data_IF_856175736303
#
_entry.id   IF_856175736303
#
_cell.length_a   1.000
_cell.length_b   1.000
_cell.length_c   1.000
_cell.angle_alpha   90.00
_cell.angle_beta   90.00
_cell.angle_gamma   90.00
#
_symmetry.space_group_name_H-M   'P 1'
#
loop_
_entity.id
_entity.type
_entity.pdbx_description
1 polymer ?
#
# COMPACT_ATOMS: atom_id res chain seq x y z
N UNK A 1 -45.35 27.29 -18.55
CA UNK A 1 -44.29 26.26 -18.84
C UNK A 1 -43.16 26.25 -18.06
N UNK A 2 -42.64 25.54 -16.66
CA UNK A 2 -41.75 25.43 -16.04
C UNK A 2 -40.53 24.98 -17.05
N UNK A 3 -39.73 25.92 -16.51
CA UNK A 3 -38.33 26.10 -17.57
C UNK A 3 -37.30 24.37 -16.94
N UNK A 4 -36.75 23.43 -17.70
CA UNK A 4 -36.26 21.97 -17.07
C UNK A 4 -34.45 22.55 -16.62
N UNK A 5 -34.25 22.48 -15.36
CA UNK A 5 -33.44 22.70 -14.49
C UNK A 5 -32.08 22.40 -15.20
N UNK A 6 -31.17 23.32 -15.44
CA UNK A 6 -30.03 23.58 -16.01
C UNK A 6 -28.96 22.89 -15.32
N UNK A 7 -28.47 20.98 -15.92
CA UNK A 7 -27.69 20.80 -14.84
C UNK A 7 -26.11 21.10 -15.08
N UNK A 8 -25.36 21.49 -13.80
CA UNK A 8 -24.33 21.52 -13.82
C UNK A 8 -23.40 21.05 -14.41
N UNK A 9 -23.45 20.46 -15.66
CA UNK A 9 -22.57 19.70 -16.13
C UNK A 9 -22.73 19.50 -17.81
N UNK A 10 -21.14 19.84 -18.25
CA UNK A 10 -21.66 20.29 -19.98
C UNK A 10 -21.52 18.68 -20.41
N UNK A 11 -20.98 17.87 -20.06
CA UNK A 11 -20.63 16.46 -20.76
C UNK A 11 -21.89 15.05 -19.78
N UNK A 12 -22.18 14.76 -20.89
CA UNK A 12 -23.55 13.27 -20.61
C UNK A 12 -22.76 11.93 -19.58
N UNK A 13 -23.23 11.87 -18.94
CA UNK A 13 -22.84 10.49 -18.08
C UNK A 13 -21.78 9.31 -19.15
N UNK A 14 -20.48 9.26 -19.28
CA UNK A 14 -19.96 8.49 -20.07
C UNK A 14 -20.57 6.97 -20.17
N UNK A 15 -21.39 6.56 -19.71
CA UNK A 15 -22.12 5.25 -19.70
C UNK A 15 -23.01 5.35 -20.54
N UNK A 16 -24.19 6.41 -20.08
CA UNK A 16 -25.59 6.87 -20.62
C UNK A 16 -24.51 7.22 -22.51
N UNK A 17 -23.33 7.42 -22.55
CA UNK A 17 -22.41 7.96 -23.64
C UNK A 17 -22.30 6.52 -24.67
N UNK A 18 -22.14 5.63 -23.92
CA UNK A 18 -21.97 4.25 -23.94
C UNK A 18 -23.18 3.32 -24.18
N UNK A 19 -24.14 3.70 -24.17
CA UNK A 19 -25.08 3.04 -24.30
C UNK A 19 -24.98 1.76 -23.38
N UNK A 20 -24.46 2.24 -21.73
CA UNK A 20 -24.61 1.29 -20.40
C UNK A 20 -25.42 1.90 -19.47
N UNK A 21 -26.06 0.82 -19.29
CA UNK A 21 -27.09 1.28 -18.11
C UNK A 21 -26.30 1.47 -16.81
N UNK A 22 -27.02 2.73 -16.01
CA UNK A 22 -26.49 2.55 -14.69
C UNK A 22 -26.37 1.73 -14.26
N UNK A 23 -25.28 1.21 -12.81
CA UNK A 23 -25.56 0.19 -11.99
C UNK A 23 -25.75 1.03 -10.69
N UNK A 24 -27.36 0.55 -10.09
CA UNK A 24 -27.43 0.93 -9.14
C UNK A 24 -27.65 -0.35 -8.25
N UNK A 25 -27.63 0.08 -6.47
CA UNK A 25 -27.98 -0.86 -6.02
C UNK A 25 -29.69 -1.63 -5.75
N UNK A 26 -29.61 -2.71 -5.87
CA UNK A 26 -30.93 -3.09 -5.52
C UNK A 26 -31.54 -2.69 -4.65
N UNK A 27 -33.13 -2.45 -4.43
CA UNK A 27 -33.59 -1.98 -2.84
C UNK A 27 -33.34 -3.09 -1.73
N UNK A 28 -33.59 -4.25 -2.18
CA UNK A 28 -32.86 -5.30 -1.09
C UNK A 28 -31.58 -5.02 -0.92
N UNK A 29 -30.96 -4.81 -1.07
CA UNK A 29 -29.30 -4.40 -1.01
C UNK A 29 -29.18 -3.25 -0.81
N UNK A 30 -30.13 -2.10 -0.67
CA UNK A 30 -29.83 -0.58 -0.27
C UNK A 30 -30.51 -0.88 1.55
N UNK A 31 -31.73 -1.88 1.67
CA UNK A 31 -32.08 -2.29 2.82
C UNK A 31 -31.29 -3.11 3.66
N UNK A 32 -30.48 -4.02 3.17
CA UNK A 32 -29.26 -5.00 3.80
C UNK A 32 -27.92 -3.93 3.99
N UNK A 33 -27.72 -2.68 3.16
CA UNK A 33 -26.72 -1.40 3.49
C UNK A 33 -27.36 -1.02 5.14
N UNK A 34 -28.64 -0.35 4.78
CA UNK A 34 -28.98 0.58 6.11
C UNK A 34 -28.72 -0.37 7.28
N UNK A 35 -29.23 -1.57 7.29
CA UNK A 35 -29.33 -2.61 8.49
C UNK A 35 -27.73 -2.56 8.75
N UNK A 36 -26.78 -3.09 8.11
CA UNK A 36 -25.36 -2.94 8.46
C UNK A 36 -24.70 -1.99 9.27
N UNK A 37 -25.04 -0.82 8.34
CA UNK A 37 -24.88 0.44 8.93
C UNK A 37 -25.56 0.68 10.43
N UNK A 38 -26.90 0.86 10.46
CA UNK A 38 -27.21 0.43 11.83
C UNK A 38 -26.61 0.05 13.07
N UNK A 39 -26.60 -1.42 12.44
CA UNK A 39 -25.94 -2.19 13.77
C UNK A 39 -24.62 -1.69 13.88
N UNK A 40 -23.61 -1.02 13.09
CA UNK A 40 -22.27 -0.30 13.53
C UNK A 40 -22.16 1.04 13.91
N UNK A 41 -23.25 1.59 14.01
CA UNK A 41 -23.98 2.95 14.49
C UNK A 41 -23.08 3.63 13.77
N UNK A 42 -22.95 3.57 12.59
CA UNK A 42 -22.71 4.59 10.89
C UNK A 42 -24.19 5.03 10.66
N UNK A 43 -23.82 6.26 10.27
CA UNK A 43 -24.98 6.88 9.63
C UNK A 43 -25.03 6.15 8.30
N UNK A 44 -26.52 6.19 7.71
CA UNK A 44 -26.97 5.80 6.04
C UNK A 44 -27.30 6.84 5.48
N UNK A 45 -26.95 7.35 4.01
CA UNK A 45 -26.61 6.43 3.07
C UNK A 45 -24.59 6.48 3.34
N UNK A 46 -24.44 5.68 3.43
CA UNK A 46 -22.65 5.72 3.43
C UNK A 46 -21.78 5.11 2.24
N UNK A 47 -20.77 5.25 1.93
CA UNK A 47 -20.07 4.60 0.82
C UNK A 47 -19.53 3.10 1.07
N UNK A 48 -19.05 2.83 2.55
CA UNK A 48 -18.43 1.45 3.15
C UNK A 48 -19.70 0.12 2.87
N UNK A 49 -20.94 0.36 3.29
CA UNK A 49 -21.62 -0.12 3.18
C UNK A 49 -22.61 -0.79 2.02
N UNK A 50 -22.50 0.43 1.20
CA UNK A 50 -23.15 0.40 -0.29
C UNK A 50 -21.66 -0.34 -0.78
N UNK A 51 -20.87 -0.26 -1.03
CA UNK A 51 -19.57 -0.81 -1.81
C UNK A 51 -19.18 -2.47 -0.69
N UNK A 52 -19.89 -2.75 0.24
CA UNK A 52 -19.79 -4.20 0.79
C UNK A 52 -21.00 -4.83 0.27
N UNK A 53 -21.83 -4.37 -0.16
CA UNK A 53 -23.22 -4.57 -0.97
C UNK A 53 -23.05 -4.96 -2.43
N UNK A 54 -22.30 -3.92 -2.91
CA UNK A 54 -21.96 -4.11 -4.59
C UNK A 54 -21.29 -4.95 -4.49
N UNK A 55 -20.35 -5.82 -3.75
CA UNK A 55 -19.20 -6.74 -4.10
C UNK A 55 -19.46 -7.82 -3.93
N UNK A 56 -20.49 -7.99 -3.02
CA UNK A 56 -21.10 -9.67 -2.87
C UNK A 56 -21.42 -9.84 -3.94
N UNK A 57 -22.15 -9.69 -5.49
CA UNK A 57 -22.51 -9.98 -6.36
C UNK A 57 -21.58 -10.82 -7.02
N UNK A 58 -19.94 -10.32 -6.96
CA UNK A 58 -18.85 -10.67 -7.82
C UNK A 58 -18.20 -12.02 -6.95
N UNK A 59 -18.98 -12.23 -6.07
CA UNK A 59 -18.42 -13.42 -4.81
C UNK A 59 -19.27 -15.06 -5.43
N UNK A 60 -20.40 -14.44 -6.01
CA UNK A 60 -21.35 -16.05 -6.43
C UNK A 60 -20.64 -16.49 -7.62
N UNK A 61 -20.17 -15.81 -8.49
CA UNK A 61 -19.42 -16.35 -9.21
C UNK A 61 -18.20 -17.50 -9.93
N UNK A 62 -17.61 -17.80 -8.26
CA UNK A 62 -16.66 -18.45 -7.45
C UNK A 62 -16.75 -18.97 -6.97
N UNK A 63 -17.91 -19.85 -6.57
CA UNK A 63 -18.22 -20.71 -5.47
C UNK A 63 -19.35 -21.62 -5.80
N UNK A 64 -19.93 -21.56 -7.19
CA UNK A 64 -21.39 -22.38 -7.23
C UNK A 64 -21.11 -23.67 -8.03
N UNK A 65 -19.85 -24.14 -8.13
CA UNK A 65 -20.09 -25.58 -8.40
C UNK A 65 -19.89 -26.71 -7.25
N UNK A 66 -20.77 -26.65 -6.24
CA UNK A 66 -21.28 -27.55 -5.59
C UNK A 66 -22.51 -27.58 -5.63
N UNK A 67 -23.15 -28.10 -6.29
CA UNK A 67 -25.04 -28.43 -5.69
C UNK A 67 -24.87 -29.05 -4.36
N UNK A 68 -25.21 -28.62 -3.29
CA UNK A 68 -26.49 -29.17 -2.36
C UNK A 68 -27.50 -29.76 -2.74
N UNK A 69 -27.12 -31.09 -2.95
CA UNK A 69 -28.77 -31.96 -3.38
C UNK A 69 -29.66 -31.51 -2.02
N UNK A 70 -30.87 -30.87 -2.28
CA UNK A 70 -31.96 -31.10 -0.98
C UNK A 70 -31.98 -32.41 -0.72
N UNK A 71 -31.67 -33.30 0.28
CA UNK A 71 -31.69 -34.55 1.08
C UNK A 71 -33.20 -33.74 1.69
N UNK A 72 -34.42 -33.70 1.62
CA UNK A 72 -35.29 -33.57 2.92
C UNK A 72 -35.25 -34.35 4.11
N UNK A 73 -34.96 -33.98 4.95
CA UNK A 73 -34.73 -34.63 6.21
C UNK A 73 -36.06 -35.09 6.97
N UNK A 74 -36.42 -36.11 7.45
CA UNK A 74 -38.17 -36.01 7.99
C UNK A 74 -37.60 -35.62 9.42
N UNK A 75 -38.42 -35.04 10.08
CA UNK A 75 -38.51 -34.51 11.46
C UNK A 75 -38.02 -35.66 12.44
N UNK A 76 -37.22 -35.36 13.13
CA UNK A 76 -36.41 -36.58 14.29
C UNK A 76 -36.90 -35.42 15.78
N UNK A 77 -37.00 -35.96 16.87
CA UNK A 77 -38.04 -35.55 18.12
C UNK A 77 -36.37 -35.25 18.91
N UNK A 78 -36.60 -33.93 19.38
CA UNK A 78 -35.55 -33.50 20.49
C UNK A 78 -35.24 -34.42 21.25
N UNK A 79 -33.90 -34.75 22.03
CA UNK A 79 -33.39 -35.19 22.80
C UNK A 79 -32.01 -34.50 23.17
N UNK A 80 -32.29 -33.80 24.79
CA UNK A 80 -31.21 -32.68 25.03
C UNK A 80 -29.68 -33.43 25.29
N UNK A 81 -28.50 -32.80 24.40
CA UNK A 81 -27.46 -33.18 25.13
C UNK A 81 -26.70 -31.57 25.40
N UNK A 82 -26.04 -31.75 26.53
CA UNK A 82 -25.18 -31.08 27.17
C UNK A 82 -24.78 -30.27 25.90
N UNK A 83 -24.11 -28.42 26.21
CA UNK A 83 -23.48 -27.84 25.52
C UNK A 83 -22.15 -28.01 25.93
N UNK A 84 -21.47 -28.47 25.44
CA UNK A 84 -19.65 -28.16 25.73
C UNK A 84 -18.95 -26.74 24.90
N UNK A 85 -19.13 -25.61 26.05
CA UNK A 85 -18.98 -24.15 25.50
C UNK A 85 -17.42 -24.65 24.28
N UNK A 86 -17.59 -24.37 23.07
CA UNK A 86 -16.90 -24.25 22.20
C UNK A 86 -16.04 -22.73 23.04
N UNK A 87 -15.09 -22.92 23.35
CA UNK A 87 -13.50 -21.20 23.86
C UNK A 87 -13.74 -21.36 22.32
N UNK A 88 -13.81 -19.16 22.34
CA UNK A 88 -13.66 -18.60 21.14
C UNK A 88 -12.50 -19.40 20.10
N UNK A 89 -12.84 -19.57 19.11
CA UNK A 89 -11.19 -19.36 17.79
C UNK A 89 -11.35 -17.46 17.52
N UNK A 90 -10.71 -17.23 18.44
CA UNK A 90 -9.95 -16.11 18.67
C UNK A 90 -9.34 -15.73 16.88
N UNK A 91 -9.32 -14.72 16.00
CA UNK A 91 -9.29 -15.02 14.48
C UNK A 91 -7.81 -14.54 14.71
N UNK A 92 -7.22 -15.63 14.57
CA UNK A 92 -5.35 -15.25 14.20
C UNK A 92 -4.93 -14.46 12.91
N UNK A 93 -5.56 -13.40 12.70
CA UNK A 93 -5.45 -12.51 11.74
C UNK A 93 -4.03 -11.30 11.50
N UNK A 94 -3.75 -11.06 13.07
CA UNK A 94 -2.33 -10.40 13.21
C UNK A 94 -1.03 -10.91 12.66
N UNK A 95 -0.31 -12.71 12.71
CA UNK A 95 0.86 -12.63 12.72
C UNK A 95 1.34 -13.02 11.96
N UNK A 96 0.89 -13.08 10.49
CA UNK A 96 1.39 -13.12 8.69
C UNK A 96 1.59 -11.68 8.78
N UNK A 97 1.16 -10.69 8.98
CA UNK A 97 1.45 -9.57 8.64
C UNK A 97 2.77 -9.07 8.93
N UNK A 98 3.45 -9.69 9.98
CA UNK A 98 4.74 -9.52 10.75
C UNK A 98 5.87 -9.94 9.56
N UNK A 99 6.31 -11.14 9.55
CA UNK A 99 7.12 -11.97 8.45
C UNK A 99 7.10 -11.37 7.16
N UNK A 100 6.00 -11.26 6.71
CA UNK A 100 6.20 -10.25 5.47
C UNK A 100 6.95 -9.44 4.99
N UNK A 101 6.57 -7.84 6.16
CA UNK A 101 6.98 -6.96 5.83
C UNK A 101 9.24 -7.31 6.22
N UNK A 102 9.37 -8.25 7.00
CA UNK A 102 10.77 -8.26 7.56
C UNK A 102 11.25 -8.70 6.12
N UNK A 103 10.63 -9.94 5.21
CA UNK A 103 10.59 -10.34 3.92
C UNK A 103 11.11 -8.96 2.43
N UNK A 104 10.31 -8.11 3.23
CA UNK A 104 10.21 -6.81 2.27
C UNK A 104 11.56 -5.84 2.49
N UNK A 105 12.01 -5.79 3.69
CA UNK A 105 13.04 -5.30 4.30
C UNK A 105 14.33 -5.68 4.33
N UNK A 106 15.19 -5.28 3.36
CA UNK A 106 16.77 -5.82 4.28
C UNK A 106 17.30 -5.63 5.69
N UNK A 107 17.58 -6.08 5.97
CA UNK A 107 18.47 -6.02 7.60
C UNK A 107 19.70 -5.18 7.15
N UNK A 108 20.53 -5.14 6.32
CA UNK A 108 21.69 -4.01 5.45
C UNK A 108 20.99 -3.04 5.65
N UNK A 109 20.32 -2.81 5.09
CA UNK A 109 19.36 -1.16 4.78
C UNK A 109 18.58 -1.59 3.19
N UNK A 110 17.78 -0.23 3.51
CA UNK A 110 16.85 -0.16 2.27
C UNK A 110 16.01 -1.67 1.80
N UNK A 111 14.94 -1.54 0.78
CA UNK A 111 14.60 -2.89 0.57
C UNK A 111 15.01 -3.80 -0.70
N UNK A 112 14.36 -5.25 -0.01
CA UNK A 112 14.69 -6.16 -0.64
C UNK A 112 14.30 -6.08 -2.24
N UNK A 113 14.61 -7.31 -3.39
CA UNK A 113 13.84 -7.01 -4.36
C UNK A 113 12.44 -7.46 -4.14
N UNK A 114 11.78 -8.25 -3.59
CA UNK A 114 10.45 -8.78 -3.00
C UNK A 114 9.81 -7.53 -2.53
N UNK A 115 10.82 -6.51 -1.69
CA UNK A 115 10.17 -5.38 -1.49
C UNK A 115 9.87 -4.26 -2.16
N UNK A 116 10.84 -4.28 -3.76
CA UNK A 116 10.43 -3.38 -4.66
C UNK A 116 9.30 -3.46 -5.29
N UNK A 117 8.85 -5.04 -5.47
CA UNK A 117 7.93 -5.87 -5.97
C UNK A 117 6.73 -5.49 -5.47
N UNK A 118 6.59 -5.46 -3.87
CA UNK A 118 5.59 -5.57 -3.31
C UNK A 118 5.37 -3.54 -3.20
N UNK A 119 6.12 -3.01 -2.94
CA UNK A 119 5.72 -1.49 -3.36
C UNK A 119 4.87 -0.66 -4.54
N UNK A 120 5.72 -1.77 -5.87
CA UNK A 120 5.03 -1.10 -6.92
C UNK A 120 4.04 -2.19 -7.36
N UNK A 121 3.13 -3.26 -6.77
CA UNK A 121 2.01 -4.08 -6.59
C UNK A 121 0.79 -2.80 -5.67
N UNK A 122 1.23 -2.02 -4.65
CA UNK A 122 0.94 -1.41 -3.52
C UNK A 122 0.59 0.17 -3.92
N UNK A 123 1.88 0.56 -4.69
CA UNK A 123 1.59 1.84 -5.51
C UNK A 123 1.50 2.29 -6.57
N UNK A 124 2.01 1.67 -7.70
CA UNK A 124 2.12 1.07 -8.90
C UNK A 124 3.52 1.70 -9.33
N UNK A 125 4.87 2.42 -8.99
CA UNK A 125 5.85 2.78 -8.70
C UNK A 125 6.77 1.77 -8.58
N UNK A 126 7.49 1.53 -10.10
CA UNK A 126 8.84 0.99 -9.55
C UNK A 126 9.89 1.57 -9.35
N UNK A 127 10.40 1.15 -8.12
CA UNK A 127 11.12 1.76 -7.36
C UNK A 127 12.57 1.33 -8.06
N UNK A 128 13.83 1.32 -8.27
CA UNK A 128 15.02 0.99 -8.76
C UNK A 128 15.97 0.87 -7.45
N UNK A 129 16.82 -0.03 -7.70
CA UNK A 129 17.54 -0.12 -6.49
C UNK A 129 18.73 1.06 -6.46
N UNK A 130 19.43 0.93 -5.26
CA UNK A 130 20.07 1.95 -4.84
C UNK A 130 21.29 2.39 -5.84
N UNK A 131 21.75 3.43 -6.34
CA UNK A 131 23.13 3.07 -6.82
C UNK A 131 24.66 2.53 -6.60
N UNK A 132 25.07 1.33 -6.35
CA UNK A 132 26.78 0.72 -5.45
C UNK A 132 28.05 1.14 -6.28
N UNK A 133 27.31 1.67 -7.69
CA UNK A 133 28.77 2.01 -8.23
C UNK A 133 30.11 2.80 -7.73
N UNK A 134 30.47 2.62 -8.27
CA UNK A 134 31.78 3.92 -7.91
C UNK A 134 32.01 4.79 -8.57
N UNK A 135 32.34 6.08 -8.18
CA UNK A 135 32.20 7.38 -8.64
C UNK A 135 32.49 7.52 -10.17
N UNK A 136 33.92 6.93 -10.10
CA UNK A 136 34.22 6.82 -11.57
C UNK A 136 33.39 6.09 -12.79
N UNK A 137 32.73 5.03 -11.93
CA UNK A 137 31.64 4.04 -13.39
C UNK A 137 30.06 4.38 -13.32
N UNK A 138 30.18 5.42 -12.47
CA UNK A 138 28.83 6.73 -12.67
C UNK A 138 28.36 6.77 -13.87
N UNK A 139 27.20 6.63 -14.48
CA UNK A 139 26.85 7.25 -15.48
C UNK A 139 26.48 8.74 -15.31
N UNK A 140 25.52 9.90 -15.72
CA UNK A 140 25.56 11.07 -15.73
C UNK A 140 23.68 11.25 -14.90
N UNK A 141 23.31 9.99 -14.73
CA UNK A 141 21.86 9.64 -14.64
C UNK A 141 22.17 8.85 -13.10
N UNK A 142 23.44 8.16 -13.02
CA UNK A 142 23.63 7.41 -11.70
C UNK A 142 24.22 8.68 -10.74
N UNK A 143 25.04 9.88 -11.45
CA UNK A 143 25.52 10.77 -10.47
C UNK A 143 24.18 11.30 -9.97
N UNK A 144 23.33 11.67 -10.89
CA UNK A 144 21.84 12.36 -10.50
C UNK A 144 21.02 11.93 -9.22
N UNK A 145 20.80 10.53 -9.53
CA UNK A 145 20.23 9.87 -8.53
C UNK A 145 21.15 9.65 -7.42
N UNK A 146 21.92 8.88 -6.89
CA UNK A 146 22.56 9.02 -6.21
C UNK A 146 23.06 10.52 -5.23
N UNK A 147 23.39 11.41 -6.03
CA UNK A 147 23.50 12.44 -5.07
C UNK A 147 22.21 13.40 -4.90
N UNK A 148 20.87 13.36 -5.80
CA UNK A 148 19.43 13.15 -5.32
C UNK A 148 19.45 12.82 -3.79
N UNK A 149 19.19 11.52 -3.79
CA UNK A 149 19.14 10.39 -2.39
C UNK A 149 20.10 11.21 -1.41
N UNK A 150 21.16 11.31 -1.38
CA UNK A 150 21.71 11.83 -0.20
C UNK A 150 21.78 13.14 -0.29
N UNK A 151 21.41 13.80 -0.56
CA UNK A 151 21.63 15.72 -0.01
C UNK A 151 19.83 15.50 0.35
N UNK A 152 19.01 14.60 0.00
CA UNK A 152 17.43 14.66 0.63
C UNK A 152 17.61 14.31 1.73
N UNK A 153 18.43 13.01 2.06
CA UNK A 153 18.41 11.91 3.04
C UNK A 153 19.30 12.33 4.48
N UNK A 154 20.17 12.96 4.12
CA UNK A 154 21.73 13.35 4.98
C UNK A 154 22.35 14.86 4.80
N UNK A 155 21.15 15.57 4.14
CA UNK A 155 21.30 17.15 3.50
C UNK A 155 20.60 17.99 4.74
N UNK A 156 19.51 17.17 5.22
CA UNK A 156 18.28 17.89 6.00
C UNK A 156 19.00 18.25 7.15
N UNK A 157 18.48 19.83 7.53
CA UNK A 157 18.60 20.46 8.94
C UNK A 157 18.85 19.51 9.74
N UNK A 158 17.61 18.85 10.61
CA UNK A 158 17.54 18.17 11.69
C UNK A 158 17.53 17.14 11.38
N UNK A 159 18.58 16.07 11.35
CA UNK A 159 18.76 14.68 10.83
C UNK A 159 17.92 13.61 11.74
N UNK A 160 17.76 12.58 11.80
CA UNK A 160 17.26 11.46 12.23
C UNK A 160 18.15 10.82 13.08
N UNK A 161 17.72 9.74 14.51
CA UNK A 161 18.78 9.22 14.78
C UNK A 161 19.74 7.75 14.42
N UNK A 162 21.00 8.63 14.38
CA UNK A 162 22.09 7.66 13.27
C UNK A 162 22.20 6.07 14.12
N UNK A 163 22.38 6.36 15.15
CA UNK A 163 22.29 5.14 16.04
C UNK A 163 20.90 4.77 17.34
N UNK A 164 21.07 3.72 17.72
CA UNK A 164 19.63 3.48 19.04
C UNK A 164 20.64 3.81 19.68
N UNK A 165 19.76 3.57 20.93
CA UNK A 165 20.50 3.49 22.30
C UNK A 165 21.33 2.76 22.65
N UNK A 166 21.47 1.24 21.89
CA UNK A 166 22.29 0.66 22.02
C UNK A 166 23.57 0.69 20.78
N UNK A 167 24.00 1.56 20.64
CA UNK A 167 25.19 2.32 19.64
C UNK A 167 24.72 1.58 18.28
N UNK A 168 23.51 0.67 17.85
CA UNK A 168 23.31 0.22 16.70
C UNK A 168 22.68 1.02 15.38
N UNK A 169 23.48 1.04 14.37
CA UNK A 169 23.36 1.83 13.07
C UNK A 169 21.19 1.75 12.91
N UNK A 170 20.52 2.98 12.96
CA UNK A 170 19.30 2.91 12.63
C UNK A 170 19.06 2.50 11.27
N UNK A 171 17.74 2.07 11.09
CA UNK A 171 17.25 1.87 9.89
C UNK A 171 17.77 3.22 8.52
N UNK A 172 17.66 4.42 9.20
CA UNK A 172 17.83 5.44 8.28
C UNK A 172 19.93 5.44 8.41
N UNK A 173 20.65 5.06 8.97
CA UNK A 173 21.61 5.07 8.83
C UNK A 173 21.97 3.61 7.55
N UNK A 174 21.62 2.45 7.53
CA UNK A 174 21.66 1.26 7.00
C UNK A 174 20.96 1.73 5.70
N UNK A 175 20.46 2.72 5.88
CA UNK A 175 19.88 3.31 3.98
C UNK A 175 21.48 3.79 3.20
N UNK A 176 22.06 4.27 4.24
CA UNK A 176 23.18 4.32 2.89
C UNK A 176 24.56 3.22 2.80
N UNK A 177 24.09 2.21 3.10
CA UNK A 177 24.41 0.56 2.60
C UNK A 177 24.32 0.64 1.20
N UNK A 178 22.62 0.78 0.96
CA UNK A 178 21.64 0.14 0.09
C UNK A 178 21.95 1.26 -1.23
N UNK A 179 23.06 2.09 -0.76
CA UNK A 179 23.35 3.18 -1.74
C UNK A 179 25.23 3.16 -1.95
N UNK A 180 25.63 2.06 -1.18
CA UNK A 180 27.05 2.07 -1.54
C UNK A 180 28.03 2.51 -1.08
N UNK A 181 27.61 3.45 0.06
CA UNK A 181 27.89 4.85 0.79
C UNK A 181 28.39 4.03 2.53
N UNK A 182 29.21 4.53 3.31
CA UNK A 182 29.22 3.26 4.36
C UNK A 182 28.62 4.28 5.25
N UNK A 183 28.17 3.16 6.35
CA UNK A 183 26.44 3.58 7.25
C UNK A 183 27.48 4.60 8.26
N UNK A 184 26.23 5.89 8.52
CA UNK A 184 27.05 6.99 9.24
C UNK A 184 26.42 6.62 10.67
N UNK A 185 27.33 6.78 11.17
CA UNK A 185 27.35 6.65 13.07
C UNK A 185 27.03 8.18 13.84
N UNK A 186 27.87 9.10 12.82
CA UNK A 186 27.91 10.35 13.29
C UNK A 186 26.97 11.41 12.62
N UNK A 187 26.61 12.66 13.20
CA UNK A 187 26.27 13.70 12.35
C UNK A 187 27.24 13.74 11.10
N UNK A 188 28.25 14.35 11.61
CA UNK A 188 29.67 14.53 10.48
C UNK A 188 29.78 13.55 9.55
N UNK A 189 29.83 12.08 9.55
CA UNK A 189 29.98 11.36 8.72
C UNK A 189 28.41 11.37 7.61
N UNK A 190 27.59 12.25 8.24
CA UNK A 190 26.22 11.89 7.41
C UNK A 190 26.57 13.47 6.72
N UNK A 191 26.84 14.16 7.17
CA UNK A 191 27.28 15.51 6.09
C UNK A 191 28.36 15.41 5.39
N UNK A 192 28.96 14.64 5.65
CA UNK A 192 30.31 14.12 4.19
C UNK A 192 29.20 12.79 3.07
N UNK A 193 28.34 12.46 3.70
CA UNK A 193 28.14 11.50 2.51
C UNK A 193 26.84 12.77 1.68
N UNK A 194 26.18 13.73 2.12
CA UNK A 194 25.57 14.85 1.47
C UNK A 194 26.50 15.43 0.70
N UNK A 195 27.84 16.31 1.27
CA UNK A 195 28.23 16.68 0.28
C UNK A 195 28.79 15.85 -0.54
N UNK A 196 29.18 14.65 -0.38
CA UNK A 196 29.18 14.15 -1.39
C UNK A 196 28.57 14.22 -2.66
N UNK A 197 27.12 13.96 -2.22
CA UNK A 197 25.73 13.86 -2.87
C UNK A 197 26.19 15.64 -3.96
N UNK A 198 26.55 16.24 -3.47
CA UNK A 198 26.38 17.65 -3.82
C UNK A 198 27.25 17.98 -4.76
N UNK A 199 28.49 17.08 -4.78
CA UNK A 199 29.46 16.89 -5.76
C UNK A 199 29.05 16.76 -6.98
N UNK A 200 28.07 15.34 -6.54
CA UNK A 200 27.65 14.56 -7.79
C UNK A 200 26.31 15.42 -8.51
N UNK A 201 25.72 15.95 -7.99
CA UNK A 201 24.96 16.58 -8.49
C UNK A 201 25.59 18.49 -9.02
N UNK A 202 26.12 18.34 -8.51
CA UNK A 202 27.28 19.24 -9.63
C UNK A 202 28.03 19.04 -10.65
N UNK A 203 28.43 17.91 -10.60
CA UNK A 203 29.12 16.90 -11.83
C UNK A 203 28.20 16.74 -12.85
N UNK A 204 26.73 16.12 -12.45
CA UNK A 204 25.60 16.21 -13.31
C UNK A 204 25.72 17.05 -14.18
N UNK A 205 25.28 18.52 -13.45
CA UNK A 205 24.82 19.61 -13.75
C UNK A 205 25.73 20.23 -15.14
N UNK A 206 27.11 20.00 -15.04
CA UNK A 206 28.38 20.31 -15.96
C UNK A 206 27.95 19.32 -17.15
N UNK A 207 27.67 17.91 -17.09
CA UNK A 207 28.03 17.00 -17.66
C UNK A 207 26.24 17.59 -19.08
N UNK A 208 25.56 17.80 -18.41
CA UNK A 208 24.33 18.16 -18.65
C UNK A 208 23.88 19.56 -19.67
N UNK A 209 24.72 20.55 -19.08
CA UNK A 209 25.22 21.54 -20.18
C UNK A 209 25.81 21.69 -21.20
N UNK A 210 27.09 20.05 -21.07
CA UNK A 210 28.23 19.94 -22.77
C UNK A 210 27.29 19.18 -23.88
N UNK A 211 25.80 18.51 -23.68
CA UNK A 211 25.41 17.62 -24.91
C UNK A 211 24.23 18.14 -24.70
#
# INVERSE_FOLDING_TARGET
MARSPRVPWKRPNPRKRAGKASKHLSPRKKAAAKAAARRAGRRYPNLVDNMRMAAKTKRRTKTSGRKRAAYERPAAKSAAKKRKTAKAKATKASTRKRGGRAREKDPRGGLTAAGRKAFAEKQGAHLKPGVMKKESEMTPQDMRRKGSWAVRFYGRKKLPPLVDDRGRPTRHALSAHAWGEPVPKTVAAARRIAAKGERLLQRYKRASQKG
#
